data_IF_547770069758
#
_entry.id   IF_547770069758
#
_cell.length_a   1.000
_cell.length_b   1.000
_cell.length_c   1.000
_cell.angle_alpha   90.00
_cell.angle_beta   90.00
_cell.angle_gamma   90.00
#
_symmetry.space_group_name_H-M   'P 1'
#
loop_
_entity.id
_entity.type
_entity.pdbx_description
1 polymer ?
#
# COMPACT_ATOMS: atom_id res chain seq x y z
N UNK A 1 30.26 -23.23 -19.92
CA UNK A 1 30.84 -22.34 -19.98
C UNK A 1 29.29 -21.25 -20.01
N UNK A 2 28.97 -20.84 -18.55
CA UNK A 2 28.06 -19.92 -18.49
C UNK A 2 27.67 -18.21 -18.87
N UNK A 3 27.18 -18.34 -19.92
CA UNK A 3 27.48 -16.88 -21.06
C UNK A 3 27.17 -16.02 -20.02
N UNK A 4 28.83 -14.80 -19.61
CA UNK A 4 28.54 -13.77 -18.93
C UNK A 4 27.04 -12.85 -18.70
N UNK A 5 26.55 -12.81 -19.84
CA UNK A 5 25.11 -12.05 -20.71
C UNK A 5 24.00 -12.79 -20.00
N UNK A 6 23.85 -13.87 -19.64
CA UNK A 6 22.58 -14.92 -19.07
C UNK A 6 22.79 -14.76 -17.75
N UNK A 7 23.92 -14.49 -17.00
CA UNK A 7 24.17 -14.34 -15.28
C UNK A 7 23.53 -12.90 -14.91
N UNK A 8 23.92 -12.14 -15.93
CA UNK A 8 23.27 -10.57 -15.36
C UNK A 8 21.75 -10.56 -15.70
N UNK A 9 21.80 -11.05 -16.72
CA UNK A 9 19.56 -11.11 -17.25
C UNK A 9 18.98 -11.66 -15.82
N UNK A 10 19.70 -13.24 -15.33
CA UNK A 10 18.90 -13.98 -13.73
C UNK A 10 19.40 -13.26 -12.83
N UNK A 11 20.10 -12.29 -12.86
CA UNK A 11 20.28 -11.63 -11.59
C UNK A 11 19.22 -10.29 -11.48
N UNK A 12 19.52 -9.50 -12.78
CA UNK A 12 18.19 -8.37 -13.49
C UNK A 12 16.89 -9.00 -12.86
N UNK A 13 16.28 -9.97 -13.22
CA UNK A 13 14.96 -10.52 -12.99
C UNK A 13 14.71 -11.18 -11.87
N UNK A 14 15.90 -11.70 -11.14
CA UNK A 14 15.38 -12.20 -9.47
C UNK A 14 15.29 -10.60 -8.93
N UNK A 15 16.23 -10.11 -9.06
CA UNK A 15 16.02 -8.42 -8.28
C UNK A 15 14.85 -7.68 -8.42
N UNK A 16 14.31 -7.89 -9.68
CA UNK A 16 13.34 -7.48 -10.14
C UNK A 16 11.88 -7.88 -10.02
N UNK A 17 12.23 -9.17 -9.40
CA UNK A 17 10.99 -10.30 -8.91
C UNK A 17 10.94 -9.91 -7.38
N UNK A 18 12.10 -9.98 -6.65
CA UNK A 18 12.43 -9.34 -5.52
C UNK A 18 11.67 -8.39 -5.01
N UNK A 19 11.88 -7.40 -6.23
CA UNK A 19 11.16 -5.80 -5.65
C UNK A 19 9.73 -6.35 -5.66
N UNK A 20 9.19 -6.90 -7.06
CA UNK A 20 7.59 -7.01 -7.28
C UNK A 20 7.08 -7.24 -6.01
N UNK A 21 7.80 -8.59 -5.54
CA UNK A 21 7.15 -9.67 -4.22
C UNK A 21 6.98 -8.24 -2.79
N UNK A 22 7.99 -7.86 -2.77
CA UNK A 22 8.10 -7.18 -1.76
C UNK A 22 7.02 -5.52 -1.35
N UNK A 23 7.18 -5.22 -2.64
CA UNK A 23 5.75 -4.48 -3.24
C UNK A 23 4.37 -5.04 -2.59
N UNK A 24 3.83 -6.15 -3.34
CA UNK A 24 3.15 -6.32 -3.11
C UNK A 24 2.60 -7.58 -1.83
N UNK A 25 4.38 -7.18 -0.91
CA UNK A 25 3.30 -7.81 0.25
C UNK A 25 3.18 -6.77 1.36
N UNK A 26 3.73 -5.98 1.21
CA UNK A 26 3.30 -4.12 1.54
C UNK A 26 1.50 -4.14 1.19
N UNK A 27 1.84 -4.20 0.27
CA UNK A 27 0.30 -3.74 -0.25
C UNK A 27 -0.75 -4.76 0.77
N UNK A 28 -0.39 -6.04 0.37
CA UNK A 28 -1.13 -6.93 1.34
C UNK A 28 -1.68 -6.22 2.76
N UNK A 29 -0.57 -5.79 3.37
CA UNK A 29 -0.07 -5.81 5.18
C UNK A 29 -1.26 -4.45 4.69
N UNK A 30 -1.26 -3.65 4.09
CA UNK A 30 -1.91 -2.20 3.93
C UNK A 30 -3.45 -2.34 3.96
N UNK A 31 -3.75 -3.55 2.69
CA UNK A 31 -5.14 -3.76 3.32
C UNK A 31 -5.29 -4.48 4.54
N UNK A 32 -4.50 -5.48 4.92
CA UNK A 32 -5.52 -6.42 6.31
C UNK A 32 -5.08 -4.90 7.14
N UNK A 33 -4.43 -4.16 7.46
CA UNK A 33 -4.36 -3.12 8.26
C UNK A 33 -5.98 -2.61 7.82
N UNK A 34 -6.01 -1.78 7.04
CA UNK A 34 -7.32 -0.78 6.15
C UNK A 34 -8.31 -1.44 6.50
N UNK A 35 -8.52 -2.86 6.38
CA UNK A 35 -10.03 -3.48 6.73
C UNK A 35 -10.13 -3.64 7.99
N UNK A 36 -9.09 -3.83 9.28
CA UNK A 36 -9.11 -4.32 10.53
C UNK A 36 -9.81 -3.04 11.11
N UNK A 37 -9.00 -1.78 10.85
CA UNK A 37 -9.59 -0.59 11.44
C UNK A 37 -10.56 0.50 10.25
N UNK A 38 -11.55 0.06 9.78
CA UNK A 38 -12.50 0.51 8.52
C UNK A 38 -13.40 -0.03 9.77
N UNK A 39 -14.56 1.12 9.91
CA UNK A 39 -15.03 2.26 8.99
C UNK A 39 -14.05 4.00 9.81
N UNK A 40 -12.75 3.61 10.43
CA UNK A 40 -12.55 4.83 11.67
C UNK A 40 -11.25 4.89 10.23
N UNK A 41 -11.65 6.51 11.03
CA UNK A 41 -10.43 7.74 10.06
C UNK A 41 -9.08 7.22 10.84
N UNK A 42 -8.20 7.13 9.65
CA UNK A 42 -6.53 6.96 10.03
C UNK A 42 -6.01 8.02 9.36
N UNK A 43 -4.67 8.18 10.24
CA UNK A 43 -3.84 9.31 9.49
C UNK A 43 -2.84 8.34 8.47
N UNK A 44 -1.87 9.19 8.34
CA UNK A 44 -1.01 9.02 7.26
C UNK A 44 0.21 7.97 8.15
N UNK A 45 0.56 9.57 9.13
CA UNK A 45 0.77 8.75 10.20
C UNK A 45 1.08 7.14 10.64
N UNK A 46 0.22 6.78 11.37
CA UNK A 46 -0.80 5.62 11.87
C UNK A 46 -0.28 4.54 10.50
N UNK A 47 -0.73 4.54 9.34
CA UNK A 47 -0.52 3.82 8.18
C UNK A 47 1.41 3.23 7.98
N UNK A 48 1.92 4.59 7.89
CA UNK A 48 3.63 4.96 7.75
C UNK A 48 4.04 3.71 9.29
N UNK A 49 3.42 3.93 10.80
CA UNK A 49 4.28 3.30 11.68
C UNK A 49 3.53 1.85 11.36
N UNK A 50 2.12 1.64 11.23
CA UNK A 50 1.73 0.01 11.04
C UNK A 50 2.92 -0.68 9.82
N UNK A 51 2.81 -0.18 8.95
CA UNK A 51 3.99 -0.53 7.81
C UNK A 51 5.18 -0.63 8.09
N UNK A 52 5.97 0.53 8.76
CA UNK A 52 7.35 0.38 9.76
C UNK A 52 7.86 1.00 8.04
N UNK A 53 7.69 1.43 7.57
CA UNK A 53 8.18 2.38 6.44
C UNK A 53 8.69 4.13 6.35
N UNK A 54 9.14 4.42 5.41
CA UNK A 54 9.33 6.21 5.71
C UNK A 54 8.02 6.32 4.78
N UNK A 55 7.99 8.00 4.56
CA UNK A 55 7.14 8.53 3.90
C UNK A 55 7.11 7.88 2.43
N UNK A 56 8.58 8.52 2.08
CA UNK A 56 9.02 8.31 0.37
C UNK A 56 8.22 6.95 -0.26
N UNK A 57 8.45 5.67 0.55
CA UNK A 57 8.02 4.42 0.46
C UNK A 57 6.55 4.49 0.57
N UNK A 58 6.10 5.37 1.25
CA UNK A 58 4.44 5.30 1.56
C UNK A 58 3.74 5.84 0.43
N UNK A 59 4.28 6.95 -0.52
CA UNK A 59 3.61 7.49 -1.19
C UNK A 59 4.10 6.80 -2.35
N UNK A 60 5.01 6.01 -2.81
CA UNK A 60 5.25 5.16 -3.58
C UNK A 60 4.24 3.91 -3.74
N UNK A 61 3.91 3.52 -2.46
CA UNK A 61 3.21 2.32 -2.08
C UNK A 61 1.47 2.91 -2.62
N UNK A 62 1.07 4.15 -1.99
CA UNK A 62 0.18 4.69 -2.53
C UNK A 62 -0.01 4.84 -3.90
N UNK A 63 0.66 5.41 -4.65
CA UNK A 63 0.95 5.61 -6.14
C UNK A 63 0.46 4.42 -6.85
N UNK A 64 1.16 2.87 -6.27
CA UNK A 64 1.03 1.89 -7.33
C UNK A 64 -0.99 1.45 -6.58
N UNK A 65 -0.90 1.60 -5.81
CA UNK A 65 -1.92 1.26 -5.46
C UNK A 65 -3.46 2.05 -5.44
N UNK A 66 -3.53 3.06 -7.20
CA UNK A 66 -4.13 4.21 -7.60
C UNK A 66 -5.66 4.34 -7.18
N UNK A 67 -6.10 2.72 -7.04
CA UNK A 67 -7.78 2.42 -6.50
C UNK A 67 -7.72 2.73 -5.24
N UNK A 68 -6.92 2.49 -3.82
CA UNK A 68 -7.46 3.64 -2.70
C UNK A 68 -6.89 4.93 -2.98
N UNK A 69 -8.14 5.35 -3.23
CA UNK A 69 -8.40 6.93 -3.65
C UNK A 69 -7.72 7.36 -1.71
N UNK A 70 -6.96 8.43 -1.40
CA UNK A 70 -6.68 8.90 -0.63
C UNK A 70 -7.39 10.21 -0.69
N UNK A 71 -9.02 10.37 0.25
CA UNK A 71 -8.84 11.83 0.47
C UNK A 71 -8.20 12.54 1.31
N UNK A 72 -7.63 13.46 1.17
CA UNK A 72 -6.94 14.77 2.24
C UNK A 72 -8.79 15.16 2.37
N UNK A 73 -9.05 15.27 3.55
CA UNK A 73 -10.00 15.83 4.16
C UNK A 73 -9.41 16.95 4.83
N UNK A 74 -9.52 18.56 4.19
CA UNK A 74 -9.16 19.28 4.24
C UNK A 74 -10.74 19.71 5.18
N UNK A 75 -11.70 18.93 5.39
CA UNK A 75 -12.84 19.63 5.46
C UNK A 75 -13.39 18.61 6.96
N UNK A 76 -13.27 19.19 8.40
CA UNK A 76 -14.39 19.36 9.40
C UNK A 76 -13.35 19.88 10.15
N UNK A 77 -13.41 21.19 10.79
CA UNK A 77 -14.13 22.00 10.94
C UNK A 77 -14.24 21.92 12.78
N UNK A 78 -13.55 22.40 13.32
CA UNK A 78 -13.41 22.44 14.77
C UNK A 78 -12.86 21.73 15.56
N UNK A 79 -11.62 21.90 16.35
CA UNK A 79 -10.87 21.32 17.59
C UNK A 79 -10.09 20.48 17.38
N UNK A 80 -9.55 20.23 15.92
CA UNK A 80 -8.00 19.10 15.93
C UNK A 80 -7.15 20.04 15.04
N UNK A 81 -5.69 19.87 15.46
CA UNK A 81 -4.85 20.42 14.96
C UNK A 81 -4.29 20.29 13.46
N UNK A 82 -3.82 21.38 13.34
CA UNK A 82 -3.62 21.49 11.44
C UNK A 82 -2.75 20.51 11.04
N UNK A 83 -2.79 19.96 10.72
CA UNK A 83 -1.42 19.18 10.16
C UNK A 83 -1.87 17.36 9.74
N UNK A 84 -2.96 16.85 9.94
CA UNK A 84 -2.90 15.65 9.80
C UNK A 84 -3.59 15.19 8.16
N UNK A 85 -3.16 14.18 7.31
CA UNK A 85 -3.09 13.55 6.41
C UNK A 85 -4.25 12.63 6.60
N UNK A 86 -5.69 12.81 6.68
CA UNK A 86 -6.44 11.55 6.68
C UNK A 86 -6.77 10.36 5.32
N UNK A 87 -6.41 9.03 5.49
CA UNK A 87 -6.80 8.27 4.84
C UNK A 87 -7.86 7.80 5.09
N UNK A 88 -9.05 7.72 3.93
CA UNK A 88 -10.38 6.95 3.69
C UNK A 88 -10.26 5.90 2.55
N UNK A 89 -11.48 4.97 2.95
CA UNK A 89 -11.12 3.81 1.43
C UNK A 89 -12.68 4.13 0.94
N UNK A 90 -12.50 4.25 -0.34
CA UNK A 90 -13.58 4.71 -1.08
C UNK A 90 -14.24 2.93 -1.28
N UNK A 91 -15.69 3.24 -1.97
CA UNK A 91 -15.77 1.87 -1.97
C UNK A 91 -15.79 0.90 -3.26
N UNK A 92 -14.99 1.83 -3.86
CA UNK A 92 -14.08 1.07 -5.45
C UNK A 92 -13.16 0.39 -4.79
N UNK A 93 -11.93 1.03 -3.76
CA UNK A 93 -10.69 0.33 -3.06
C UNK A 93 -11.37 -0.93 -2.21
N UNK A 94 -12.55 -0.57 -1.11
CA UNK A 94 -12.51 -1.70 -0.81
C UNK A 94 -13.58 -3.02 -1.96
N UNK A 95 -14.12 -2.97 -2.38
CA UNK A 95 -14.23 -3.66 -3.75
C UNK A 95 -13.03 -4.35 -4.42
N UNK A 96 -11.77 -3.81 -4.73
CA UNK A 96 -10.51 -3.78 -4.99
C UNK A 96 -9.72 -4.79 -3.94
N UNK A 97 -9.79 -4.19 -2.63
CA UNK A 97 -9.27 -4.68 -1.35
C UNK A 97 -9.55 -6.26 -1.39
N UNK A 98 -10.88 -6.48 -1.36
CA UNK A 98 -11.89 -7.77 -1.35
C UNK A 98 -11.28 -8.71 -2.10
N UNK A 99 -11.45 -8.18 -3.87
CA UNK A 99 -10.78 -8.93 -4.67
C UNK A 99 -9.84 -9.17 -4.51
N UNK A 100 -8.54 -8.52 -4.45
CA UNK A 100 -7.26 -8.96 -4.44
C UNK A 100 -7.04 -10.32 -3.37
N UNK A 101 -7.59 -9.70 -2.00
CA UNK A 101 -7.36 -10.59 -1.02
C UNK A 101 -7.79 -11.91 -1.00
N UNK A 102 -9.41 -12.18 -1.44
CA UNK A 102 -9.85 -13.51 -1.81
C UNK A 102 -8.91 -14.09 -3.04
N UNK A 103 -8.32 -13.39 -4.14
CA UNK A 103 -7.76 -14.60 -5.30
C UNK A 103 -6.45 -14.85 -4.34
N UNK A 104 -6.21 -14.48 -3.37
CA UNK A 104 -4.75 -14.86 -2.91
C UNK A 104 -5.32 -15.61 -1.75
N UNK A 105 -6.44 -15.45 -1.27
CA UNK A 105 -6.66 -16.56 0.22
C UNK A 105 -7.31 -18.02 -0.84
N UNK A 106 -7.66 -18.26 -1.96
CA UNK A 106 -8.22 -19.36 -2.46
C UNK A 106 -9.32 -19.92 -1.76
N UNK A 107 -10.37 -18.88 -1.74
CA UNK A 107 -11.96 -18.33 -1.87
C UNK A 107 -12.59 -18.67 -2.40
#
# INVERSE_FOLDING_TARGET
MTNRLQYLRDINKATRQGSEDFWEHLSLKMFAYLMKVSPREITVEDLKLELGINYKSLAKLLERNQHLMVLSSAVKVEDREAKDIYINVTECGHKVMMSEMYKKLDL
#
